data_IF_514955304835
#
_entry.id   IF_514955304835
#
_cell.length_a   1.000
_cell.length_b   1.000
_cell.length_c   1.000
_cell.angle_alpha   90.00
_cell.angle_beta   90.00
_cell.angle_gamma   90.00
#
_symmetry.space_group_name_H-M   'P 1'
#
loop_
_entity.id
_entity.type
_entity.pdbx_description
1 polymer ?
#
# COMPACT_ATOMS: atom_id res chain seq x y z
N UNK A 1 -2.44 -7.25 -19.13
CA UNK A 1 -2.52 -7.39 -20.18
C UNK A 1 -0.77 -6.45 -19.92
N UNK A 2 -0.79 -5.25 -19.85
CA UNK A 2 0.74 -4.75 -19.96
C UNK A 2 2.12 -5.11 -19.23
N UNK A 3 1.49 -5.99 -17.87
CA UNK A 3 2.63 -6.60 -17.57
C UNK A 3 3.14 -7.86 -18.19
N UNK A 4 2.15 -8.21 -18.83
CA UNK A 4 2.49 -9.45 -19.77
C UNK A 4 2.68 -9.08 -21.11
N UNK A 5 2.88 -8.07 -21.56
CA UNK A 5 3.71 -7.17 -22.35
C UNK A 5 5.09 -6.76 -22.10
N UNK A 6 5.71 -7.29 -20.59
CA UNK A 6 6.66 -6.73 -20.46
C UNK A 6 7.07 -5.32 -19.59
N UNK A 7 5.98 -5.05 -19.22
CA UNK A 7 5.70 -3.70 -18.04
C UNK A 7 6.28 -3.71 -16.83
N UNK A 8 7.35 -3.41 -16.36
CA UNK A 8 7.35 -3.78 -14.83
C UNK A 8 6.45 -3.24 -14.12
N UNK A 9 6.22 -2.23 -13.80
CA UNK A 9 5.52 -1.47 -13.08
C UNK A 9 4.19 -0.34 -13.60
N UNK A 10 3.17 -0.69 -13.37
CA UNK A 10 1.58 0.04 -13.47
C UNK A 10 1.60 0.76 -12.77
N UNK A 11 1.39 2.21 -12.55
CA UNK A 11 0.81 2.84 -11.47
C UNK A 11 -0.49 3.27 -11.98
N UNK A 12 -1.63 3.56 -11.20
CA UNK A 12 -3.30 3.88 -11.19
C UNK A 12 -3.38 4.87 -10.19
N UNK A 13 -3.60 6.31 -10.42
CA UNK A 13 -4.17 7.22 -9.77
C UNK A 13 -5.98 7.15 -9.82
N UNK A 14 -6.43 6.57 -8.75
CA UNK A 14 -7.90 6.59 -8.71
C UNK A 14 -8.81 7.59 -7.70
N UNK A 15 -9.61 8.25 -8.32
CA UNK A 15 -10.62 9.15 -7.58
C UNK A 15 -9.53 10.47 -7.24
N UNK A 16 -10.10 11.40 -6.09
CA UNK A 16 -9.09 12.60 -5.63
C UNK A 16 -8.92 11.75 -3.36
N UNK A 17 -10.04 11.24 -2.94
CA UNK A 17 -9.71 10.89 -1.86
C UNK A 17 -9.21 11.68 -0.76
N UNK A 18 -9.42 13.19 -1.55
CA UNK A 18 -9.08 14.63 -0.67
C UNK A 18 -10.33 15.11 -0.16
N UNK A 19 -11.10 14.63 0.65
CA UNK A 19 -12.47 14.70 1.09
C UNK A 19 -12.27 15.90 2.73
N UNK A 20 -12.00 16.70 2.19
CA UNK A 20 -12.04 17.65 3.40
C UNK A 20 -13.55 18.02 3.99
N UNK A 21 -14.35 18.10 2.71
CA UNK A 21 -16.06 18.27 3.06
C UNK A 21 -16.67 17.43 2.07
N UNK A 22 -17.77 16.72 2.87
CA UNK A 22 -19.16 15.89 2.57
C UNK A 22 -18.49 14.15 1.61
N UNK A 23 -17.13 14.05 2.70
CA UNK A 23 -16.66 12.88 2.50
C UNK A 23 -17.47 11.53 2.33
N UNK A 24 -18.42 11.49 2.70
CA UNK A 24 -19.32 10.05 3.48
C UNK A 24 -20.01 9.93 1.23
N UNK A 25 -20.74 11.16 1.51
CA UNK A 25 -21.24 10.98 -0.29
C UNK A 25 -20.11 10.49 -1.54
N UNK A 26 -19.32 11.32 -1.67
CA UNK A 26 -17.95 11.29 -1.89
C UNK A 26 -17.38 9.38 -2.03
N UNK A 27 -17.04 9.17 -1.06
CA UNK A 27 -16.90 7.75 -0.50
C UNK A 27 -17.99 6.54 -1.02
N UNK A 28 -19.15 6.94 -0.77
CA UNK A 28 -20.39 6.16 -1.54
C UNK A 28 -20.02 6.17 -2.83
N UNK A 29 -19.72 6.97 -3.69
CA UNK A 29 -19.80 7.26 -5.18
C UNK A 29 -18.13 6.13 -5.14
N UNK A 30 -17.28 6.38 -5.10
CA UNK A 30 -15.88 5.95 -5.24
C UNK A 30 -15.23 4.61 -4.61
N UNK A 31 -15.94 4.37 -3.23
CA UNK A 31 -15.72 3.14 -2.84
C UNK A 31 -16.05 1.94 -3.63
N UNK A 32 -17.29 1.79 -3.89
CA UNK A 32 -17.80 0.73 -4.90
C UNK A 32 -17.17 0.55 -6.38
N UNK A 33 -16.55 1.52 -7.04
CA UNK A 33 -15.70 1.22 -8.22
C UNK A 33 -14.45 0.61 -7.92
N UNK A 34 -13.59 1.35 -7.01
CA UNK A 34 -12.62 0.29 -6.32
C UNK A 34 -12.69 -0.87 -6.25
N UNK A 35 -13.77 -1.24 -5.35
CA UNK A 35 -14.22 -2.67 -4.72
C UNK A 35 -14.21 -3.50 -5.84
N UNK A 36 -15.18 -2.78 -6.82
CA UNK A 36 -15.47 -3.83 -7.97
C UNK A 36 -14.04 -3.98 -8.82
N UNK A 37 -13.03 -3.16 -9.54
CA UNK A 37 -12.20 -3.13 -10.03
C UNK A 37 -11.12 -4.00 -9.49
N UNK A 38 -10.57 -3.41 -8.05
CA UNK A 38 -9.42 -4.42 -7.21
C UNK A 38 -9.76 -5.76 -7.12
N UNK A 39 -11.25 -6.14 -6.33
CA UNK A 39 -11.34 -7.31 -6.79
C UNK A 39 -11.40 -8.07 -8.31
N UNK A 40 -12.02 -7.49 -9.52
CA UNK A 40 -11.74 -8.27 -10.79
C UNK A 40 -10.37 -8.54 -10.86
N UNK A 41 -9.42 -7.52 -10.80
CA UNK A 41 -8.32 -7.55 -10.61
C UNK A 41 -7.61 -8.72 -10.07
N UNK A 42 -8.19 -8.94 -8.68
CA UNK A 42 -7.19 -9.88 -8.16
C UNK A 42 -7.45 -11.37 -8.46
N UNK A 43 -8.89 -11.19 -8.81
CA UNK A 43 -10.05 -12.47 -9.30
C UNK A 43 -9.10 -12.75 -10.80
N UNK A 44 -8.46 -11.93 -11.54
CA UNK A 44 -8.32 -12.21 -13.10
C UNK A 44 -6.60 -12.71 -12.76
N UNK A 45 -5.97 -11.95 -12.18
CA UNK A 45 -4.58 -12.45 -11.41
C UNK A 45 -4.70 -14.00 -11.09
N UNK A 46 -5.49 -14.60 -10.27
CA UNK A 46 -6.11 -15.78 -9.82
C UNK A 46 -6.48 -16.86 -10.87
N UNK A 47 -7.08 -16.67 -12.06
CA UNK A 47 -7.60 -17.52 -12.75
C UNK A 47 -6.52 -17.88 -14.09
N UNK A 48 -5.57 -16.94 -14.05
CA UNK A 48 -4.34 -16.72 -15.05
C UNK A 48 -3.56 -17.38 -14.69
N UNK A 49 -3.26 -17.61 -13.03
CA UNK A 49 -1.91 -18.20 -12.21
C UNK A 49 -1.17 -16.56 -12.52
N UNK A 50 -1.28 -15.74 -12.10
CA UNK A 50 -0.09 -14.80 -12.09
C UNK A 50 -0.33 -14.80 -10.76
N UNK A 51 -0.85 -14.36 -9.68
CA UNK A 51 -1.14 -14.42 -8.36
C UNK A 51 0.57 -14.13 -7.84
N UNK A 52 1.63 -15.36 -8.06
CA UNK A 52 2.88 -15.38 -7.29
C UNK A 52 4.02 -13.72 -8.32
N UNK A 53 3.12 -13.94 -9.13
CA UNK A 53 4.67 -12.70 -10.35
C UNK A 53 4.18 -11.50 -10.36
N UNK A 54 3.02 -11.07 -9.68
CA UNK A 54 2.29 -9.89 -9.71
C UNK A 54 2.39 -8.93 -8.38
N UNK A 55 2.39 -8.38 -7.55
CA UNK A 55 3.14 -7.69 -6.66
C UNK A 55 1.86 -6.49 -7.19
N UNK A 56 0.03 -6.33 -5.94
CA UNK A 56 -0.44 -5.26 -6.28
C UNK A 56 -0.65 -4.71 -4.70
N UNK A 57 -0.41 -3.44 -4.83
CA UNK A 57 -0.52 -2.25 -3.19
C UNK A 57 -1.28 -1.36 -3.62
N UNK A 58 -2.33 -1.26 -3.00
CA UNK A 58 -3.31 -0.02 -2.63
C UNK A 58 -2.78 0.75 -1.49
N UNK A 59 -2.60 1.91 -1.59
CA UNK A 59 -1.99 2.46 -0.22
C UNK A 59 -2.52 4.01 -0.67
N UNK A 60 -2.18 5.18 0.16
CA UNK A 60 -1.95 6.20 0.11
C UNK A 60 -1.02 6.94 1.06
N UNK A 61 -0.65 8.21 0.68
CA UNK A 61 0.36 8.98 1.46
C UNK A 61 0.52 8.92 2.66
N UNK A 62 -0.66 9.60 3.53
CA UNK A 62 -0.88 9.02 5.19
C UNK A 62 -2.57 9.14 4.99
N UNK A 63 -3.26 9.12 6.46
CA UNK A 63 -4.39 8.86 6.60
C UNK A 63 -5.47 10.20 6.89
N UNK A 64 -6.69 9.99 7.09
CA UNK A 64 -7.21 11.24 8.06
C UNK A 64 -8.00 10.66 9.00
N UNK A 65 -8.30 12.27 9.55
CA UNK A 65 -8.58 12.53 10.96
C UNK A 65 -9.67 11.23 11.39
N UNK A 66 -9.38 10.81 12.41
CA UNK A 66 -10.49 10.25 13.22
C UNK A 66 -11.72 10.99 13.82
N UNK A 67 -11.70 12.07 13.95
CA UNK A 67 -12.49 13.31 13.96
C UNK A 67 -13.18 13.71 12.51
N UNK A 68 -14.52 13.69 12.43
CA UNK A 68 -15.46 14.46 11.86
C UNK A 68 -15.57 15.80 11.37
N UNK A 69 -14.55 16.99 10.29
CA UNK A 69 -15.28 18.57 10.59
C UNK A 69 -16.26 18.77 9.67
N UNK A 70 -16.27 19.96 10.16
CA UNK A 70 -17.68 20.92 10.61
C UNK A 70 -18.40 20.84 8.86
N UNK A 71 -17.61 20.24 8.08
CA UNK A 71 -17.88 20.42 6.93
C UNK A 71 -18.53 18.96 6.44
N UNK A 72 -18.34 18.02 7.21
CA UNK A 72 -18.31 16.73 7.05
C UNK A 72 -17.34 15.92 6.16
N UNK A 73 -16.44 16.44 6.58
CA UNK A 73 -15.00 16.11 6.10
C UNK A 73 -13.85 15.30 7.18
N UNK A 74 -12.88 14.76 6.49
CA UNK A 74 -11.83 14.42 6.87
C UNK A 74 -10.37 15.18 6.40
N UNK A 75 -9.90 15.70 7.97
CA UNK A 75 -8.26 15.59 7.14
C UNK A 75 -7.12 15.39 7.50
N UNK A 76 -6.10 15.61 6.93
CA UNK A 76 -4.90 15.15 6.78
C UNK A 76 -4.53 14.40 8.46
N UNK A 77 -3.91 13.57 8.33
CA UNK A 77 -3.60 13.04 9.42
C UNK A 77 -2.62 11.61 9.04
N UNK A 78 -1.14 11.99 9.86
CA UNK A 78 -0.08 11.54 9.43
C UNK A 78 0.46 10.48 9.90
N UNK A 79 -0.39 10.00 11.12
CA UNK A 79 -0.07 9.71 12.01
C UNK A 79 -0.71 7.91 12.33
N UNK A 80 -1.51 7.67 11.31
CA UNK A 80 -2.18 6.16 10.55
C UNK A 80 -2.29 6.77 8.97
N UNK A 81 -1.82 5.19 8.59
CA UNK A 81 -2.78 5.14 7.19
C UNK A 81 -2.80 3.76 7.33
N UNK A 82 -3.51 3.12 6.23
CA UNK A 82 -2.89 1.75 5.75
C UNK A 82 -2.52 1.78 4.56
N UNK A 83 -2.38 -0.04 4.16
CA UNK A 83 -2.10 -0.30 2.73
C UNK A 83 -2.84 -1.32 2.63
N UNK A 84 -3.24 -1.96 0.93
CA UNK A 84 -3.59 -3.46 0.70
C UNK A 84 -2.62 -3.74 0.17
N UNK A 85 -1.99 -5.12 0.58
CA UNK A 85 -1.14 -5.69 -0.26
C UNK A 85 -1.67 -7.13 -0.53
N UNK A 86 -1.49 -7.76 -2.14
CA UNK A 86 -2.10 -8.98 -2.62
C UNK A 86 -1.02 -9.05 -3.99
N UNK A 87 -0.68 -10.36 -3.90
CA UNK A 87 -0.07 -11.07 -4.90
C UNK A 87 1.65 -11.52 -4.60
N UNK A 88 2.22 -11.45 -5.08
CA UNK A 88 3.76 -11.71 -5.05
C UNK A 88 4.00 -12.58 -4.26
N UNK A 89 3.63 -13.64 -4.16
CA UNK A 89 3.88 -14.66 -3.22
C UNK A 89 3.54 -14.79 -2.00
N UNK A 90 3.59 -13.17 -1.65
CA UNK A 90 3.29 -13.04 0.02
C UNK A 90 1.78 -13.97 0.42
N UNK A 91 1.68 -13.82 1.67
CA UNK A 91 0.84 -15.26 2.51
C UNK A 91 -0.42 -13.66 2.55
N UNK A 92 -1.51 -13.96 1.67
CA UNK A 92 -2.94 -13.35 2.50
C UNK A 92 -3.92 -13.75 3.47
N UNK A 93 -5.32 -12.64 3.33
CA UNK A 93 -5.93 -12.85 4.18
C UNK A 93 -5.97 -12.72 5.79
N UNK A 94 -5.08 -12.06 5.91
CA UNK A 94 -4.54 -11.43 7.18
C UNK A 94 -4.80 -9.87 7.86
N UNK A 95 -4.89 -9.32 8.66
CA UNK A 95 -5.03 -7.73 8.74
C UNK A 95 -3.66 -7.38 9.97
N UNK A 96 -2.96 -7.10 9.54
CA UNK A 96 -1.10 -6.74 10.53
C UNK A 96 -1.62 -5.35 10.88
N UNK A 97 -1.31 -5.31 12.25
CA UNK A 97 -1.29 -4.25 13.05
C UNK A 97 -2.94 -3.71 13.27
N UNK A 98 -2.59 -2.76 14.24
CA UNK A 98 -4.57 -2.67 14.56
C UNK A 98 -4.49 -0.56 15.36
N UNK A 99 -5.16 0.05 15.36
CA UNK A 99 -5.25 1.40 15.89
C UNK A 99 -5.42 1.34 17.70
N UNK A 100 -5.49 2.30 17.98
CA UNK A 100 -6.55 2.86 19.57
C UNK A 100 -7.86 2.61 18.81
N UNK A 101 -8.47 2.63 19.99
CA UNK A 101 -9.95 2.52 20.07
C UNK A 101 -11.03 3.83 18.96
N UNK A 102 -10.25 4.99 18.70
CA UNK A 102 -10.32 5.88 17.75
C UNK A 102 -10.01 5.96 16.21
N UNK A 103 -8.94 4.98 16.07
CA UNK A 103 -8.26 5.17 15.09
C UNK A 103 -7.46 6.25 15.19
N UNK A 104 -6.81 7.05 15.96
CA UNK A 104 -5.41 8.00 16.09
C UNK A 104 -4.31 7.87 15.72
N UNK A 105 -3.79 6.33 16.74
CA UNK A 105 -2.76 6.39 16.36
C UNK A 105 -2.35 4.47 16.48
N UNK A 106 -1.29 3.75 16.04
CA UNK A 106 -0.99 2.42 15.80
C UNK A 106 -0.54 2.28 17.29
N UNK A 107 -1.38 0.87 17.76
CA UNK A 107 -1.13 0.63 19.23
C UNK A 107 -0.65 -0.79 18.83
N UNK A 108 -0.95 -1.73 18.19
CA UNK A 108 -0.29 -3.24 17.96
C UNK A 108 0.40 -3.38 16.37
N UNK A 109 1.56 -3.72 16.94
CA UNK A 109 2.23 -4.40 15.55
C UNK A 109 2.13 -2.76 14.72
N UNK A 110 2.62 -1.74 14.70
CA UNK A 110 2.81 -0.64 14.04
C UNK A 110 4.00 -0.58 12.67
N UNK A 111 3.47 -0.81 11.79
CA UNK A 111 4.26 -1.03 10.35
C UNK A 111 4.93 0.36 9.78
N UNK A 112 5.88 0.25 9.52
CA UNK A 112 6.72 1.58 9.02
C UNK A 112 7.06 1.63 7.49
N UNK A 113 6.77 2.55 6.48
CA UNK A 113 6.77 2.93 5.37
C UNK A 113 8.03 1.68 4.50
N UNK A 114 9.29 1.84 5.61
CA UNK A 114 10.16 1.27 4.90
C UNK A 114 10.29 -0.63 5.09
N UNK A 115 9.30 -1.23 5.71
CA UNK A 115 8.79 -2.38 6.20
C UNK A 115 7.95 -3.19 4.89
N UNK A 116 7.04 -1.73 4.74
CA UNK A 116 6.15 -1.98 3.14
C UNK A 116 7.38 -1.97 2.29
N UNK A 117 8.53 -1.28 1.68
CA UNK A 117 9.05 -1.41 0.89
C UNK A 117 10.21 -2.56 1.31
N UNK A 118 11.02 -3.17 1.37
CA UNK A 118 11.32 -4.26 1.84
C UNK A 118 10.58 -5.30 1.71
N UNK A 119 9.46 -5.31 1.89
CA UNK A 119 8.44 -7.07 1.67
C UNK A 119 8.47 -6.61 -0.06
N UNK A 120 7.56 -5.56 -0.94
CA UNK A 120 7.76 -5.70 -2.03
C UNK A 120 9.03 -5.57 -2.83
N UNK A 121 10.25 -5.41 -2.72
CA UNK A 121 11.76 -5.30 -3.16
C UNK A 121 11.83 -6.62 -2.52
N UNK A 122 11.49 -7.49 -1.60
CA UNK A 122 11.93 -9.23 -1.54
C UNK A 122 10.65 -9.64 -2.51
N UNK A 123 9.63 -9.55 -2.54
CA UNK A 123 8.78 -10.01 -3.65
C UNK A 123 8.66 -10.05 -5.15
N UNK A 124 9.54 -8.87 -5.02
CA UNK A 124 10.54 -8.59 -6.52
C UNK A 124 11.96 -9.62 -7.05
N UNK A 125 12.29 -10.20 -5.76
CA UNK A 125 13.56 -11.05 -5.98
C UNK A 125 14.54 -9.98 -5.18
N UNK A 126 14.27 -8.61 -5.18
CA UNK A 126 15.53 -7.55 -4.72
C UNK A 126 16.22 -7.48 -3.37
N UNK A 127 17.06 -7.85 -3.16
CA UNK A 127 17.77 -7.90 -1.87
C UNK A 127 17.92 -6.29 -1.76
N UNK A 128 17.17 -5.99 -0.78
CA UNK A 128 17.35 -4.58 0.06
C UNK A 128 18.23 -4.31 1.20
N UNK A 129 18.64 -5.39 1.56
CA UNK A 129 20.01 -4.99 2.45
C UNK A 129 21.11 -5.28 1.71
N UNK A 130 21.21 -5.25 0.58
CA UNK A 130 22.65 -5.65 -0.45
C UNK A 130 22.75 -4.66 -2.18
N UNK A 131 21.54 -4.47 -2.23
CA UNK A 131 21.13 -3.62 -2.85
C UNK A 131 21.22 -2.12 -2.89
N UNK A 132 22.37 -1.76 -3.80
CA UNK A 132 22.05 -0.03 -3.56
C UNK A 132 22.26 1.12 -4.61
N UNK A 133 21.42 1.98 -4.93
CA UNK A 133 21.78 2.53 -6.23
C UNK A 133 22.69 4.10 -5.94
N UNK A 134 23.33 4.72 -6.84
CA UNK A 134 24.40 5.56 -6.62
C UNK A 134 23.60 7.11 -6.65
N UNK A 135 23.36 7.99 -5.69
CA UNK A 135 22.95 9.33 -5.97
C UNK A 135 23.36 10.40 -6.86
N UNK A 136 23.41 11.40 -6.95
CA UNK A 136 23.69 12.08 -7.96
C UNK A 136 25.20 12.36 -7.63
N UNK A 137 25.70 12.03 -6.53
CA UNK A 137 27.21 12.61 -6.16
C UNK A 137 27.85 11.15 -6.76
N UNK A 138 27.69 10.34 -6.83
CA UNK A 138 27.77 8.79 -6.74
C UNK A 138 28.30 7.83 -5.60
N UNK A 139 27.74 8.55 -4.86
CA UNK A 139 27.47 7.64 -3.49
C UNK A 139 26.58 6.44 -3.07
N UNK A 140 26.79 5.62 -3.24
CA UNK A 140 25.89 4.42 -3.05
C UNK A 140 24.67 4.80 -1.49
N UNK A 141 23.43 4.48 -2.31
CA UNK A 141 22.30 4.63 -1.10
C UNK A 141 21.28 3.49 -0.95
N UNK A 142 20.93 2.71 -0.09
CA UNK A 142 20.15 1.18 0.04
C UNK A 142 18.89 2.06 -0.18
N UNK A 143 18.15 0.76 -0.92
CA UNK A 143 16.92 0.75 -1.10
C UNK A 143 15.71 1.39 0.05
N UNK A 144 16.07 0.79 1.07
CA UNK A 144 15.24 1.26 2.38
C UNK A 144 16.14 1.57 3.20
N UNK A 145 15.81 2.98 4.31
CA UNK A 145 15.90 3.72 4.88
C UNK A 145 15.91 2.83 6.42
N UNK A 146 16.96 2.67 7.18
CA UNK A 146 17.41 2.36 8.14
C UNK A 146 17.20 0.96 8.34
N UNK A 147 18.03 0.10 7.32
CA UNK A 147 17.66 -1.23 6.92
C UNK A 147 16.57 -2.15 7.62
N UNK A 148 15.56 -1.77 7.48
CA UNK A 148 14.02 -2.59 7.97
C UNK A 148 13.71 -3.37 7.33
N UNK A 149 13.54 -4.39 8.04
CA UNK A 149 13.35 -6.16 7.35
C UNK A 149 12.15 -5.94 7.20
N UNK A 150 11.78 -7.17 6.64
CA UNK A 150 10.66 -7.13 5.59
C UNK A 150 9.68 -7.24 6.66
N UNK A 151 8.24 -7.85 6.25
CA UNK A 151 7.08 -7.99 7.27
C UNK A 151 6.71 -9.60 7.08
N UNK A 152 7.47 -9.81 8.29
CA UNK A 152 7.72 -11.75 8.55
C UNK A 152 6.46 -12.18 8.12
N UNK A 153 5.36 -11.54 8.78
CA UNK A 153 4.03 -12.16 8.62
C UNK A 153 3.52 -12.50 6.99
N UNK A 154 4.12 -11.22 5.63
CA UNK A 154 3.67 -11.72 4.54
C UNK A 154 4.56 -12.15 3.69
N UNK A 155 6.14 -12.79 4.02
CA UNK A 155 6.84 -13.77 3.28
C UNK A 155 6.75 -15.29 3.86
#
# INVERSE_FOLDING_TARGET
>A
RLIEAGTRCVTLAFSRWDHHGDNFNALRQDAPLLDQGLTALIQDLHERGLEKDISVVVWGEFGRTPQINKGAGRDHWPQVSCALLAGGGMRHGQVIGATDRLGGEAKERPVKFGEVFATLYKALGIDPDFTTLADLSGRPQYLVDEHLPPMKELL
#
